data_IF_609337959898
#
_entry.id   IF_609337959898
#
_cell.length_a   1.000
_cell.length_b   1.000
_cell.length_c   1.000
_cell.angle_alpha   90.00
_cell.angle_beta   90.00
_cell.angle_gamma   90.00
#
_symmetry.space_group_name_H-M   'P 1'
#
loop_
_entity.id
_entity.type
_entity.pdbx_description
1 polymer ?
#
# COMPACT_ATOMS: atom_id res chain seq x y z
N UNK A 1 7.55 -18.87 -0.83
CA UNK A 1 8.59 -17.99 -1.23
C UNK A 1 7.85 -16.66 -1.40
N UNK A 2 8.22 -15.18 -0.57
CA UNK A 2 7.67 -14.26 -0.84
C UNK A 2 8.22 -13.66 -2.28
N UNK A 3 7.27 -13.68 -3.44
CA UNK A 3 7.79 -12.87 -4.31
C UNK A 3 7.76 -11.36 -4.52
N UNK A 4 8.40 -10.97 -4.78
CA UNK A 4 8.56 -9.31 -5.19
C UNK A 4 8.61 -8.50 -5.79
N UNK A 5 7.73 -9.17 -6.97
CA UNK A 5 7.41 -8.65 -8.42
C UNK A 5 5.91 -9.14 -8.51
N UNK A 6 5.00 -8.89 -8.60
CA UNK A 6 3.44 -9.19 -9.29
C UNK A 6 3.27 -8.29 -10.41
N UNK A 7 2.91 -8.75 -11.03
CA UNK A 7 1.58 -7.98 -12.03
C UNK A 7 0.40 -7.69 -11.66
N UNK A 8 -0.37 -6.76 -12.79
CA UNK A 8 -1.52 -6.04 -11.67
C UNK A 8 -2.72 -7.10 -11.51
N UNK A 9 -2.73 -8.37 -12.93
CA UNK A 9 -3.09 -9.01 -12.19
C UNK A 9 -3.44 -9.93 -10.95
N UNK A 10 -1.64 -10.86 -11.06
CA UNK A 10 -1.51 -11.63 -9.87
C UNK A 10 -1.75 -10.86 -8.48
N UNK A 11 -1.85 -9.32 -8.67
CA UNK A 11 -1.58 -8.38 -7.32
C UNK A 11 -3.36 -8.46 -7.14
N UNK A 12 -4.11 -7.99 -8.24
CA UNK A 12 -6.17 -8.43 -7.93
C UNK A 12 -6.13 -10.00 -7.41
N UNK A 13 -5.67 -10.64 -7.35
CA UNK A 13 -5.84 -12.07 -6.99
C UNK A 13 -5.50 -12.67 -5.19
N UNK A 14 -3.89 -11.88 -5.23
CA UNK A 14 -3.54 -11.52 -3.89
C UNK A 14 -4.06 -10.81 -2.84
N UNK A 15 -4.98 -9.29 -3.51
CA UNK A 15 -6.33 -9.06 -2.58
C UNK A 15 -7.21 -10.12 -2.23
N UNK A 16 -7.94 -10.31 -2.96
CA UNK A 16 -8.91 -11.25 -3.03
C UNK A 16 -8.41 -12.02 -1.58
N UNK A 17 -6.82 -13.04 -2.02
CA UNK A 17 -6.55 -14.05 -0.93
C UNK A 17 -6.75 -13.17 0.20
N UNK A 18 -6.31 -12.04 0.57
CA UNK A 18 -5.74 -11.39 1.68
C UNK A 18 -7.77 -11.39 2.88
N UNK A 19 -8.08 -10.49 1.58
CA UNK A 19 -9.67 -10.41 1.98
C UNK A 19 -10.14 -11.88 2.57
N UNK A 20 -9.77 -13.16 1.98
CA UNK A 20 -10.41 -14.62 2.35
C UNK A 20 -9.33 -14.80 3.62
N UNK A 21 -8.82 -15.03 4.02
CA UNK A 21 -7.45 -14.66 4.93
C UNK A 21 -8.19 -14.22 6.05
N UNK A 22 -8.58 -12.89 6.17
CA UNK A 22 -8.86 -11.81 7.43
C UNK A 22 -10.18 -12.66 7.48
N UNK A 23 -10.78 -12.98 6.92
CA UNK A 23 -11.80 -13.25 6.71
C UNK A 23 -12.49 -14.53 7.55
N UNK A 24 -11.89 -15.27 7.48
CA UNK A 24 -11.66 -16.91 7.52
C UNK A 24 -10.83 -16.96 9.50
N UNK A 25 -10.78 -16.27 9.75
CA UNK A 25 -10.59 -16.26 10.69
C UNK A 25 -11.75 -15.61 11.83
N UNK A 26 -11.98 -16.12 12.47
CA UNK A 26 -13.37 -16.30 13.17
C UNK A 26 -12.70 -16.12 14.82
N UNK A 27 -13.26 -15.92 15.37
CA UNK A 27 -12.91 -15.44 16.95
C UNK A 27 -14.70 -15.98 17.41
N UNK A 28 -13.96 -17.30 17.75
CA UNK A 28 -15.42 -17.67 18.85
C UNK A 28 -16.09 -16.97 19.87
N UNK A 29 -17.44 -17.43 20.10
CA UNK A 29 -17.78 -16.42 21.73
C UNK A 29 -17.04 -17.25 22.72
N UNK A 30 -16.72 -18.41 22.95
CA UNK A 30 -16.41 -18.98 23.94
C UNK A 30 -15.05 -19.67 23.54
N UNK A 31 -13.61 -19.03 23.20
CA UNK A 31 -13.04 -20.25 22.62
C UNK A 31 -12.09 -20.73 23.47
N UNK A 32 -11.23 -21.41 23.43
CA UNK A 32 -10.65 -22.71 24.64
C UNK A 32 -9.23 -22.05 24.14
N UNK A 33 -8.15 -22.62 25.04
CA UNK A 33 -6.76 -21.92 25.09
C UNK A 33 -5.90 -22.15 23.82
N UNK A 34 -6.43 -23.49 23.10
CA UNK A 34 -5.96 -23.95 22.06
C UNK A 34 -6.05 -23.09 20.58
N UNK A 35 -7.42 -22.75 20.91
CA UNK A 35 -7.95 -21.83 19.49
C UNK A 35 -7.17 -20.85 19.66
N UNK A 36 -7.25 -20.02 20.96
CA UNK A 36 -6.87 -18.70 20.89
C UNK A 36 -5.05 -18.42 20.40
N UNK A 37 -4.46 -19.69 21.03
CA UNK A 37 -2.80 -19.48 20.32
C UNK A 37 -2.88 -20.03 18.82
N UNK A 38 -3.77 -20.58 18.20
CA UNK A 38 -3.97 -20.49 17.27
C UNK A 38 -4.19 -19.75 16.32
N UNK A 39 -5.24 -19.17 16.82
CA UNK A 39 -5.91 -17.65 16.06
C UNK A 39 -4.57 -16.87 15.66
N UNK A 40 -4.40 -16.56 17.17
CA UNK A 40 -2.94 -15.39 17.38
C UNK A 40 -1.71 -15.86 16.53
N UNK A 41 -1.42 -16.92 16.52
CA UNK A 41 -0.21 -17.80 15.25
C UNK A 41 -1.07 -16.78 13.89
N UNK A 42 -2.39 -17.29 13.21
CA UNK A 42 -2.45 -17.30 11.98
C UNK A 42 -2.76 -15.68 11.88
N UNK A 43 -3.00 -14.68 13.20
CA UNK A 43 -3.10 -13.58 12.57
C UNK A 43 -1.29 -12.76 12.49
N UNK A 44 -0.56 -13.46 13.33
CA UNK A 44 0.66 -13.04 13.79
C UNK A 44 1.59 -13.39 12.08
N UNK A 45 1.18 -14.59 11.61
CA UNK A 45 1.69 -15.22 10.27
C UNK A 45 1.32 -14.24 8.52
N UNK A 46 -0.43 -13.84 9.10
CA UNK A 46 -0.96 -12.97 8.02
C UNK A 46 -0.63 -11.68 8.23
N UNK A 47 -0.35 -11.27 9.59
CA UNK A 47 0.68 -9.49 9.77
C UNK A 47 1.63 -9.56 9.52
N UNK A 48 2.48 -10.31 9.43
CA UNK A 48 3.75 -10.20 8.75
C UNK A 48 4.16 -10.53 7.47
N UNK A 49 2.88 -10.93 6.77
CA UNK A 49 2.97 -11.44 5.26
C UNK A 49 2.43 -9.97 4.45
N UNK A 50 1.52 -9.61 5.46
CA UNK A 50 0.89 -7.96 4.99
C UNK A 50 1.64 -6.70 5.30
N UNK A 51 2.32 -7.25 6.55
CA UNK A 51 3.46 -5.99 5.90
C UNK A 51 4.62 -5.53 5.19
N UNK A 52 5.36 -7.23 5.23
CA UNK A 52 6.11 -7.20 4.07
C UNK A 52 5.86 -6.40 2.46
N UNK A 53 4.39 -7.11 1.97
CA UNK A 53 4.02 -6.57 0.83
C UNK A 53 3.59 -4.47 1.42
N UNK A 54 3.00 -4.54 1.90
CA UNK A 54 2.94 -2.98 2.69
C UNK A 54 4.13 -2.13 2.36
N UNK A 55 5.05 -2.67 3.01
CA UNK A 55 6.79 -1.94 2.87
C UNK A 55 7.11 -2.00 1.52
N UNK A 56 7.03 -2.97 0.34
CA UNK A 56 7.14 -3.06 -0.76
C UNK A 56 6.16 -1.67 -1.33
N UNK A 57 5.72 -2.12 -1.56
CA UNK A 57 4.64 -0.62 -2.12
C UNK A 57 4.65 0.32 -1.84
N UNK A 58 4.93 0.23 -0.29
CA UNK A 58 5.62 1.72 0.01
C UNK A 58 6.33 2.60 -0.01
N UNK A 59 7.67 1.69 -0.31
CA UNK A 59 8.81 2.18 -1.47
C UNK A 59 9.06 2.33 -2.59
N UNK A 60 7.53 1.61 -3.43
CA UNK A 60 7.57 1.94 -4.55
C UNK A 60 7.11 3.20 -4.88
N UNK A 61 6.01 3.18 -3.69
CA UNK A 61 5.01 4.61 -4.20
C UNK A 61 5.97 5.63 -3.90
N UNK A 62 6.64 5.88 -2.96
CA UNK A 62 8.16 6.88 -2.65
C UNK A 62 8.89 6.81 -3.95
N UNK A 63 9.54 6.21 -4.39
CA UNK A 63 10.31 5.97 -5.57
C UNK A 63 9.54 6.66 -6.68
N UNK A 64 8.56 6.30 -7.30
CA UNK A 64 7.56 6.73 -7.71
C UNK A 64 7.47 8.10 -7.93
N UNK A 65 7.07 8.71 -6.45
CA UNK A 65 6.49 10.53 -6.54
C UNK A 65 7.93 10.66 -6.81
N UNK A 66 9.04 10.81 -5.92
CA UNK A 66 10.31 11.29 -6.13
C UNK A 66 10.76 11.42 -7.86
N UNK A 67 10.50 10.50 -8.55
CA UNK A 67 10.71 10.30 -9.94
C UNK A 67 9.49 11.51 -10.68
N UNK A 68 8.10 11.01 -10.07
CA UNK A 68 7.43 11.92 -10.52
C UNK A 68 7.82 13.95 -10.36
N UNK A 69 7.84 13.84 -9.39
CA UNK A 69 8.33 15.21 -8.95
C UNK A 69 9.37 15.80 -9.50
N UNK A 70 10.65 15.13 -9.57
CA UNK A 70 11.78 15.07 -10.70
C UNK A 70 11.85 15.33 -12.05
N UNK A 71 10.98 14.91 -12.54
CA UNK A 71 10.22 14.73 -14.22
C UNK A 71 9.58 16.07 -14.23
N UNK A 72 8.60 15.86 -13.46
CA UNK A 72 8.06 17.59 -12.95
C UNK A 72 8.71 18.88 -13.57
N UNK A 73 9.77 19.02 -12.11
CA UNK A 73 10.97 19.86 -12.29
C UNK A 73 11.49 19.89 -13.48
N UNK A 74 12.26 19.22 -13.91
CA UNK A 74 13.22 19.18 -15.12
C UNK A 74 11.94 19.82 -16.37
N UNK A 75 11.16 19.37 -16.69
CA UNK A 75 10.43 19.75 -17.99
C UNK A 75 10.19 21.07 -18.04
N UNK A 76 9.35 21.17 -16.72
CA UNK A 76 9.35 22.53 -16.33
C UNK A 76 10.23 23.75 -16.28
N UNK A 77 11.14 23.37 -16.07
CA UNK A 77 12.69 24.28 -15.95
C UNK A 77 13.36 24.44 -18.13
N UNK A 78 12.81 23.38 -18.53
CA UNK A 78 13.48 22.82 -20.13
C UNK A 78 12.53 23.93 -20.72
N UNK A 79 11.04 23.79 -20.74
CA UNK A 79 9.60 24.49 -21.34
C UNK A 79 10.19 26.23 -20.99
N UNK A 80 10.63 26.40 -19.85
CA UNK A 80 10.68 27.50 -19.32
C UNK A 80 11.91 28.79 -19.78
N UNK A 81 12.78 27.52 -20.24
CA UNK A 81 14.20 28.11 -20.64
C UNK A 81 13.86 28.00 -22.21
N UNK A 82 13.12 27.24 -22.87
CA UNK A 82 12.73 27.45 -24.40
C UNK A 82 11.76 28.88 -24.63
N UNK A 83 10.91 28.96 -23.50
CA UNK A 83 9.96 30.24 -24.01
C UNK A 83 11.04 31.53 -23.52
N UNK A 84 11.71 31.63 -23.00
CA UNK A 84 12.77 32.52 -22.59
C UNK A 84 13.82 32.81 -24.13
N UNK A 85 13.95 31.81 -25.28
CA UNK A 85 14.54 31.87 -26.29
C UNK A 85 14.02 32.11 -27.41
N UNK A 86 12.71 31.56 -27.37
CA UNK A 86 11.66 31.84 -28.62
C UNK A 86 10.98 32.89 -28.28
N UNK A 87 11.10 33.57 -27.27
CA UNK A 87 9.57 34.90 -27.34
C UNK A 87 8.81 34.58 -26.93
N UNK A 88 7.80 33.74 -26.68
CA UNK A 88 6.59 33.34 -26.30
C UNK A 88 6.57 33.60 -25.12
N UNK A 89 4.88 34.25 -24.51
CA UNK A 89 4.07 34.31 -23.16
C UNK A 89 3.37 33.76 -23.18
N UNK A 90 4.01 32.35 -22.82
CA UNK A 90 2.87 31.26 -22.21
C UNK A 90 3.26 31.53 -20.18
N UNK A 91 1.85 31.76 -19.79
CA UNK A 91 2.02 31.60 -18.14
C UNK A 91 2.67 29.91 -17.47
N UNK A 92 2.94 30.27 -15.64
CA UNK A 92 3.89 28.89 -15.59
C UNK A 92 2.26 27.87 -15.36
N UNK A 93 1.17 28.59 -15.44
CA UNK A 93 -0.10 27.21 -15.28
C UNK A 93 0.03 26.81 -16.69
N UNK A 94 0.48 27.40 -17.60
CA UNK A 94 0.45 26.85 -19.09
C UNK A 94 1.53 26.01 -19.43
N UNK A 95 2.60 26.39 -18.66
CA UNK A 95 3.44 25.17 -18.20
C UNK A 95 3.71 24.36 -17.90
N UNK A 96 3.10 24.50 -16.48
CA UNK A 96 2.34 23.20 -15.75
C UNK A 96 1.49 21.95 -16.30
N UNK A 97 0.59 22.50 -17.19
CA UNK A 97 -0.24 22.24 -18.34
C UNK A 97 0.66 21.09 -18.93
N UNK A 98 1.03 21.34 -19.78
CA UNK A 98 2.56 21.17 -20.67
C UNK A 98 2.87 20.08 -20.47
N UNK A 99 3.56 19.88 -19.46
CA UNK A 99 4.20 18.89 -18.46
C UNK A 99 3.80 18.24 -17.92
N UNK A 100 2.38 18.37 -17.73
CA UNK A 100 1.43 17.34 -17.03
C UNK A 100 1.17 16.53 -18.35
N UNK A 101 1.00 17.18 -19.22
CA UNK A 101 0.73 16.52 -20.55
C UNK A 101 1.40 15.26 -21.13
N UNK A 102 3.05 15.82 -21.33
CA UNK A 102 3.78 15.44 -21.69
C UNK A 102 4.19 14.18 -20.58
N UNK A 103 4.34 14.46 -19.32
CA UNK A 103 4.42 13.26 -18.65
C UNK A 103 3.44 11.65 -18.58
N UNK A 104 2.09 12.88 -18.68
CA UNK A 104 1.22 11.97 -18.82
C UNK A 104 0.85 10.95 -20.19
N UNK A 105 1.47 11.05 -21.28
CA UNK A 105 1.62 10.86 -22.45
C UNK A 105 3.23 10.07 -22.79
N UNK A 106 4.16 9.75 -21.79
CA UNK A 106 5.35 9.04 -21.90
C UNK A 106 5.64 7.97 -21.10
N UNK A 107 6.12 7.36 -21.65
CA UNK A 107 6.93 6.58 -20.31
C UNK A 107 7.94 7.02 -20.04
N UNK A 108 8.61 7.22 -18.82
CA UNK A 108 10.15 7.81 -18.09
C UNK A 108 10.61 6.66 -17.22
N UNK A 109 11.69 7.31 -16.77
CA UNK A 109 12.79 5.83 -16.28
C UNK A 109 12.43 4.19 -16.63
N UNK A 110 11.68 4.10 -17.66
CA UNK A 110 11.87 2.06 -18.06
C UNK A 110 10.73 1.75 -17.18
N UNK A 111 9.49 2.74 -16.90
CA UNK A 111 8.37 1.98 -16.36
C UNK A 111 7.61 1.12 -17.57
N UNK A 112 6.61 0.62 -16.34
CA UNK A 112 5.95 -0.28 -17.35
C UNK A 112 4.18 0.50 -17.89
N UNK A 113 4.59 2.02 -17.11
CA UNK A 113 3.17 3.35 -17.53
C UNK A 113 4.01 4.30 -16.90
N UNK A 114 2.86 5.39 -17.49
CA UNK A 114 3.26 6.89 -17.07
C UNK A 114 3.33 7.14 -15.55
N UNK A 115 4.36 8.04 -15.21
CA UNK A 115 4.61 8.20 -13.51
C UNK A 115 3.35 8.90 -12.56
N UNK A 116 2.25 9.21 -13.34
CA UNK A 116 0.80 9.57 -12.93
C UNK A 116 -0.04 8.66 -12.38
N UNK A 117 0.05 7.35 -13.33
CA UNK A 117 -0.92 6.38 -13.69
C UNK A 117 0.38 5.08 -12.45
N UNK A 118 1.07 5.32 -12.45
CA UNK A 118 2.33 4.46 -11.61
C UNK A 118 1.95 4.72 -10.14
N UNK A 119 1.57 6.11 -9.89
CA UNK A 119 1.65 6.45 -8.26
C UNK A 119 0.70 6.43 -8.12
N UNK A 120 -0.68 6.56 -8.77
CA UNK A 120 -2.05 6.38 -8.94
C UNK A 120 -2.25 4.75 -8.22
N UNK A 121 -1.67 4.00 -8.77
CA UNK A 121 -1.48 2.80 -8.80
C UNK A 121 -0.73 2.47 -7.58
N UNK A 122 0.15 2.74 -6.82
CA UNK A 122 0.88 2.79 -5.99
C UNK A 122 -0.24 2.77 -4.55
N UNK A 123 -0.63 4.52 -4.37
CA UNK A 123 -1.67 4.36 -3.52
C UNK A 123 -2.38 3.61 -3.31
N UNK A 124 -3.43 3.16 -4.58
CA UNK A 124 -4.39 2.10 -4.53
C UNK A 124 -3.83 1.25 -3.74
N UNK A 125 -2.92 0.62 -3.92
CA UNK A 125 -2.14 -0.81 -2.92
C UNK A 125 -2.05 -0.17 -1.73
N UNK A 126 -1.33 0.35 -1.61
CA UNK A 126 -0.73 1.09 -0.38
C UNK A 126 -1.83 1.19 0.79
N UNK A 127 -2.92 1.82 0.34
CA UNK A 127 -4.51 1.78 0.50
C UNK A 127 -5.05 0.61 1.39
N UNK A 128 -4.90 0.17 0.20
CA UNK A 128 -5.34 -1.43 0.60
C UNK A 128 -5.39 -2.47 1.37
N UNK A 129 -3.88 -2.18 1.39
CA UNK A 129 -2.80 -2.83 2.74
C UNK A 129 -2.68 -2.25 4.22
N UNK A 130 -3.19 -1.26 4.01
CA UNK A 130 -3.29 -0.53 5.32
C UNK A 130 -4.40 -0.61 6.03
N UNK A 131 -5.68 -1.36 5.09
CA UNK A 131 -6.82 -1.77 5.76
C UNK A 131 -6.71 -2.80 6.03
N UNK A 132 -5.58 -4.04 5.44
CA UNK A 132 -5.44 -4.94 5.46
C UNK A 132 -4.90 -5.14 6.71
N UNK A 133 -3.91 -4.26 7.22
CA UNK A 133 -3.48 -4.52 7.94
C UNK A 133 -4.05 -3.97 9.46
N UNK A 134 -4.82 -3.16 9.23
CA UNK A 134 -5.81 -2.29 10.25
C UNK A 134 -6.86 -3.80 10.82
N UNK A 135 -7.56 -4.31 9.75
CA UNK A 135 -8.51 -5.37 10.42
C UNK A 135 -7.56 -6.39 10.76
N UNK A 136 -6.60 -6.87 10.74
CA UNK A 136 -5.85 -7.75 11.38
C UNK A 136 -5.38 -7.33 12.45
N UNK A 137 -4.78 -5.87 12.81
CA UNK A 137 -4.72 -5.04 14.30
C UNK A 137 -6.39 -5.17 15.30
N UNK A 138 -7.23 -5.08 14.52
CA UNK A 138 -8.36 -4.77 15.18
C UNK A 138 -8.68 -6.76 15.75
N UNK A 139 -8.44 -8.14 14.84
CA UNK A 139 -9.15 -9.19 15.77
C UNK A 139 -7.91 -9.38 16.51
N UNK A 140 -6.84 -8.91 16.11
CA UNK A 140 -4.75 -8.97 17.15
C UNK A 140 -5.93 -8.96 19.02
N UNK A 141 -6.49 -7.37 18.49
CA UNK A 141 -6.65 -6.25 19.78
C UNK A 141 -7.98 -7.32 20.72
N UNK A 142 -9.27 -7.89 19.61
CA UNK A 142 -10.34 -8.60 19.63
C UNK A 142 -9.79 -9.56 20.59
N UNK A 143 -9.06 -10.37 20.35
CA UNK A 143 -8.45 -12.03 20.81
C UNK A 143 -7.62 -11.51 21.96
N UNK A 144 -6.44 -10.64 22.29
CA UNK A 144 -5.68 -10.64 23.37
C UNK A 144 -6.84 -10.00 24.89
N UNK A 145 -7.90 -9.14 24.30
CA UNK A 145 -8.79 -8.76 25.25
C UNK A 145 -9.03 -10.22 26.20
N UNK A 146 -10.10 -11.45 25.04
CA UNK A 146 -10.33 -12.28 25.59
C UNK A 146 -9.55 -12.95 25.54
N UNK A 147 -8.21 -13.25 25.71
CA UNK A 147 -6.95 -14.00 26.40
C UNK A 147 -6.51 -13.39 27.74
N UNK A 148 -6.48 -11.95 28.00
CA UNK A 148 -6.20 -11.61 29.57
C UNK A 148 -7.78 -11.86 30.23
N UNK A 149 -9.02 -11.86 29.56
CA UNK A 149 -10.07 -12.24 30.64
C UNK A 149 -9.95 -13.66 30.48
N UNK A 150 -9.51 -14.56 30.37
CA UNK A 150 -9.46 -15.66 30.72
C UNK A 150 -8.31 -16.17 31.71
N UNK A 151 -6.79 -15.67 31.67
CA UNK A 151 -6.21 -15.39 32.76
C UNK A 151 -6.60 -14.61 33.89
N UNK A 152 -7.56 -13.34 33.96
CA UNK A 152 -8.10 -12.97 34.99
C UNK A 152 -9.20 -13.99 35.73
N UNK A 153 -9.99 -14.70 34.75
CA UNK A 153 -10.95 -15.72 35.12
C UNK A 153 -10.72 -16.88 36.25
N UNK A 154 -9.29 -17.04 35.46
CA UNK A 154 -8.29 -18.83 36.06
C UNK A 154 -8.20 -18.48 37.74
N UNK A 155 -7.08 -16.94 37.93
CA UNK A 155 -6.40 -16.39 38.43
C UNK A 155 -7.07 -16.67 39.86
N UNK A 156 -9.09 -15.89 39.87
CA UNK A 156 -9.80 -16.01 40.46
C UNK A 156 -10.45 -16.95 41.11
N UNK A 157 -10.01 -18.22 40.40
CA UNK A 157 -10.45 -19.51 40.95
C UNK A 157 -9.56 -20.46 41.73
N UNK A 158 -8.45 -20.09 41.45
CA UNK A 158 -6.99 -20.50 42.60
C UNK A 158 -6.56 -19.51 43.81
#
# INVERSE_FOLDING_TARGET
MIQSTYTNKEWEDKENEYLLKINSIVIPLKPTPIEVMGIVSRLDNLHTEASFDYSNFKRKLELANMDLRNAEIEYFSIIKHQQQNLGYKVTENDIKGLVKSYISNNIINGYSSDLYTLVKYYIFRTTFMDQVLKSILEKKQSINIIKTMMETYNNKKN
#
